data_IF_090793420267
#
_entry.id   IF_090793420267
#
_cell.length_a   1.000
_cell.length_b   1.000
_cell.length_c   1.000
_cell.angle_alpha   90.00
_cell.angle_beta   90.00
_cell.angle_gamma   90.00
#
_symmetry.space_group_name_H-M   'P 1'
#
loop_
_entity.id
_entity.type
_entity.pdbx_description
1 polymer ?
#
# COMPACT_ATOMS: atom_id res chain seq x y z
N UNK A 1 -8.08 14.10 10.90
CA UNK A 1 -8.21 14.28 9.09
C UNK A 1 -9.31 13.35 8.52
N UNK A 2 -9.77 13.30 7.64
CA UNK A 2 -10.61 11.93 7.32
C UNK A 2 -9.60 11.42 6.18
N UNK A 3 -9.50 9.80 6.46
CA UNK A 3 -8.75 9.37 5.99
C UNK A 3 -9.30 8.78 5.10
N UNK A 4 -9.69 8.84 3.50
CA UNK A 4 -10.66 8.40 3.22
C UNK A 4 -9.95 7.51 2.25
N UNK A 5 -11.15 6.37 2.20
CA UNK A 5 -10.47 5.24 2.02
C UNK A 5 -9.66 5.32 0.20
N UNK A 6 -8.18 4.81 0.56
CA UNK A 6 -7.25 4.46 -0.38
C UNK A 6 -7.95 4.60 -1.46
N UNK A 7 -8.26 5.49 -3.03
CA UNK A 7 -8.48 4.68 -4.07
C UNK A 7 -7.63 4.36 -5.03
N UNK A 8 -7.64 3.25 -5.32
CA UNK A 8 -7.04 2.98 -6.56
C UNK A 8 -6.71 3.10 -7.83
N UNK A 9 -5.73 3.72 -7.94
CA UNK A 9 -5.25 4.74 -9.08
C UNK A 9 -5.32 4.01 -10.70
N UNK A 10 -5.51 2.43 -10.85
CA UNK A 10 -6.19 1.88 -12.02
C UNK A 10 -7.40 1.93 -12.06
N UNK A 11 -8.21 1.60 -11.16
CA UNK A 11 -9.54 1.20 -11.41
C UNK A 11 -10.61 2.41 -10.50
N UNK A 12 -9.94 3.27 -9.86
CA UNK A 12 -10.55 4.13 -8.96
C UNK A 12 -11.42 3.63 -7.80
N UNK A 13 -11.63 2.09 -7.95
CA UNK A 13 -12.31 1.61 -6.44
C UNK A 13 -11.72 1.83 -5.32
N UNK A 14 -12.56 1.40 -4.65
CA UNK A 14 -12.01 1.68 -2.53
C UNK A 14 -10.88 1.07 -2.59
N UNK A 15 -10.03 0.72 -1.44
CA UNK A 15 -9.09 -0.29 -1.27
C UNK A 15 -9.29 -0.12 0.04
N UNK A 16 -9.38 -1.51 0.58
CA UNK A 16 -9.09 -2.30 1.85
C UNK A 16 -7.35 -2.55 1.84
N UNK A 17 -7.15 -2.41 3.17
CA UNK A 17 -6.21 -3.18 3.99
C UNK A 17 -5.91 -4.71 3.88
N UNK A 18 -4.83 -5.79 3.50
CA UNK A 18 -4.16 -6.51 3.22
C UNK A 18 -3.32 -7.26 4.02
N UNK A 19 -3.37 -6.36 4.92
CA UNK A 19 -2.31 -6.32 5.99
C UNK A 19 -0.99 -5.18 5.77
N UNK A 20 0.13 -5.95 6.78
CA UNK A 20 1.54 -5.37 6.35
C UNK A 20 2.77 -6.12 6.23
N UNK A 21 3.52 -5.27 5.47
CA UNK A 21 4.45 -6.33 4.89
C UNK A 21 5.94 -5.51 5.20
N UNK A 22 6.72 -6.24 6.21
CA UNK A 22 8.00 -5.89 6.67
C UNK A 22 8.99 -5.46 5.30
N UNK A 23 9.31 -4.22 5.16
CA UNK A 23 10.53 -3.71 4.04
C UNK A 23 11.34 -2.92 4.42
N UNK A 24 12.53 -2.60 4.28
CA UNK A 24 13.56 -1.72 4.44
C UNK A 24 13.32 -0.80 2.63
N UNK A 25 13.53 0.49 3.79
CA UNK A 25 13.46 2.05 2.73
C UNK A 25 14.64 2.17 2.27
N UNK A 26 14.81 2.19 0.70
CA UNK A 26 15.83 2.50 0.52
C UNK A 26 16.53 4.18 0.73
N UNK A 27 15.89 4.80 0.96
CA UNK A 27 16.40 6.42 1.40
C UNK A 27 17.07 6.61 2.91
N UNK A 28 16.50 5.50 3.71
CA UNK A 28 17.13 5.67 5.06
C UNK A 28 17.71 4.46 5.82
N UNK A 29 17.54 3.24 4.92
CA UNK A 29 17.98 1.69 5.41
C UNK A 29 17.25 1.40 6.63
N UNK A 30 16.32 1.96 7.16
CA UNK A 30 15.44 1.56 8.10
C UNK A 30 14.23 0.29 7.14
N UNK A 31 14.06 -0.40 8.83
CA UNK A 31 12.85 -1.81 7.82
C UNK A 31 11.86 -0.45 9.10
N UNK A 32 10.58 -0.45 7.85
CA UNK A 32 9.34 -0.24 8.35
C UNK A 32 8.06 -1.13 7.63
N UNK A 33 7.03 -0.78 8.33
CA UNK A 33 6.00 -2.08 7.55
C UNK A 33 5.42 -0.85 6.11
N UNK A 34 5.24 -1.51 5.40
CA UNK A 34 4.48 -1.28 4.46
C UNK A 34 2.52 -1.58 4.69
N UNK A 35 2.07 -0.87 4.88
CA UNK A 35 0.70 -1.16 4.52
C UNK A 35 0.16 -1.96 3.23
N UNK A 36 0.02 -2.95 3.05
CA UNK A 36 -0.72 -3.69 2.24
C UNK A 36 -2.49 -3.17 1.57
N UNK A 37 -2.61 -2.87 0.70
CA UNK A 37 -3.67 -2.11 0.22
C UNK A 37 -4.22 -2.84 -1.10
N UNK A 38 -5.38 -3.27 -1.02
CA UNK A 38 -6.10 -4.34 -2.26
C UNK A 38 -7.36 -4.04 -2.62
N UNK A 39 -7.82 -3.38 -3.90
CA UNK A 39 -8.84 -3.20 -4.46
C UNK A 39 -9.60 -4.62 -4.82
N UNK A 40 -11.48 -4.48 -5.33
CA UNK A 40 -11.77 -5.65 -5.91
C UNK A 40 -11.29 -6.42 -6.97
N UNK A 41 -10.75 -5.71 -8.23
CA UNK A 41 -10.25 -6.19 -8.74
C UNK A 41 -8.91 -6.65 -8.63
N UNK A 42 -8.34 -6.55 -7.54
CA UNK A 42 -7.34 -7.18 -7.25
C UNK A 42 -5.89 -6.31 -7.41
N UNK A 43 -6.01 -5.14 -7.59
CA UNK A 43 -4.55 -4.43 -7.75
C UNK A 43 -4.21 -4.07 -6.47
N UNK A 44 -2.73 -4.73 -6.42
CA UNK A 44 -2.20 -4.50 -4.94
C UNK A 44 -1.46 -3.25 -5.14
N UNK A 45 -1.45 -2.19 -3.68
CA UNK A 45 -0.82 -0.66 -3.87
C UNK A 45 -0.29 -1.06 -2.24
N UNK A 46 0.92 -0.49 -2.24
CA UNK A 46 1.22 -0.10 -0.87
C UNK A 46 1.71 1.16 -0.31
N UNK A 47 1.50 1.71 0.78
CA UNK A 47 2.55 2.97 1.24
C UNK A 47 3.39 2.46 2.91
N UNK A 48 3.61 3.44 2.82
CA UNK A 48 4.73 3.22 4.29
C UNK A 48 3.49 3.34 5.66
N UNK A 49 3.63 2.75 6.17
CA UNK A 49 2.57 2.66 7.25
C UNK A 49 3.23 3.80 8.59
N UNK A 50 4.00 4.40 8.29
CA UNK A 50 4.52 6.05 8.97
C UNK A 50 4.75 6.72 8.04
N UNK A 51 3.89 6.59 7.13
CA UNK A 51 4.29 7.99 6.05
C UNK A 51 2.17 7.84 5.78
N UNK A 52 1.25 7.69 6.07
CA UNK A 52 0.01 7.48 5.01
C UNK A 52 -0.27 8.72 4.46
N UNK A 53 -0.10 9.69 4.37
CA UNK A 53 -0.21 10.68 3.40
C UNK A 53 0.77 10.62 2.37
N UNK A 54 1.34 10.32 2.05
CA UNK A 54 2.55 9.57 0.69
C UNK A 54 1.71 8.69 -0.19
N UNK A 55 2.11 9.05 -1.27
CA UNK A 55 1.28 8.21 -2.29
C UNK A 55 1.06 7.03 -2.25
N UNK A 56 -0.02 6.17 -3.08
CA UNK A 56 0.57 4.58 -3.35
C UNK A 56 1.09 4.17 -4.40
N UNK A 57 2.09 3.26 -3.88
CA UNK A 57 3.23 2.71 -4.90
C UNK A 57 2.44 1.38 -5.07
N UNK A 58 3.46 1.52 -6.28
CA UNK A 58 3.27 -0.25 -6.92
C UNK A 58 3.95 -1.67 -6.01
N UNK A 59 3.13 -2.39 -5.50
CA UNK A 59 4.26 -3.75 -4.92
C UNK A 59 4.68 -4.48 -6.18
N UNK A 60 5.94 -4.36 -5.78
CA UNK A 60 6.72 -5.15 -6.57
C UNK A 60 7.08 -6.71 -6.93
N UNK A 61 6.45 -7.16 -5.96
CA UNK A 61 5.49 -8.56 -5.95
C UNK A 61 4.17 -8.73 -5.15
N UNK A 62 3.33 -8.27 -6.65
CA UNK A 62 1.82 -8.45 -5.71
C UNK A 62 1.29 -9.51 -5.97
N UNK A 63 1.74 -10.65 -6.49
CA UNK A 63 1.61 -12.25 -6.96
C UNK A 63 1.64 -13.11 -5.29
N UNK A 64 2.65 -12.42 -4.43
CA UNK A 64 2.16 -12.90 -3.00
C UNK A 64 1.39 -12.31 -2.03
N UNK A 65 0.36 -11.43 -2.84
CA UNK A 65 -0.59 -11.16 -2.16
C UNK A 65 -2.29 -11.28 -2.64
N UNK A 66 -2.25 -12.15 -3.65
CA UNK A 66 -3.39 -12.12 -4.26
C UNK A 66 -4.50 -13.38 -3.64
#
# INVERSE_FOLDING_TARGET
MTDGVPACPECSQAMESGGFALATREDDGRRICRTLLRCTDRHVRWRWADRPEEPLEACPTPELFR
#
